data_IF_240628932968
#
_entry.id   IF_240628932968
#
_cell.length_a   1.000
_cell.length_b   1.000
_cell.length_c   1.000
_cell.angle_alpha   90.00
_cell.angle_beta   90.00
_cell.angle_gamma   90.00
#
_symmetry.space_group_name_H-M   'P 1'
#
loop_
_entity.id
_entity.type
_entity.pdbx_description
1 polymer ?
#
# COMPACT_ATOMS: atom_id res chain seq x y z
N UNK A 1 -15.08 9.05 -11.54
CA UNK A 1 -15.58 8.24 -11.90
C UNK A 1 -15.52 7.10 -10.50
N UNK A 2 -16.29 7.16 -9.67
CA UNK A 2 -16.54 5.83 -8.83
C UNK A 2 -16.94 4.88 -9.94
N UNK A 3 -16.35 3.60 -9.88
CA UNK A 3 -16.73 2.73 -10.19
C UNK A 3 -17.82 1.97 -8.99
N UNK A 4 -19.05 1.90 -9.67
CA UNK A 4 -20.31 1.31 -8.93
C UNK A 4 -19.53 -0.13 -8.56
N UNK A 5 -19.47 -0.79 -7.73
CA UNK A 5 -19.65 -2.31 -7.63
C UNK A 5 -20.71 -2.84 -8.46
N UNK A 6 -21.84 -2.71 -9.06
CA UNK A 6 -22.64 -3.20 -9.66
C UNK A 6 -22.50 -3.14 -11.23
N UNK A 7 -21.34 -2.83 -11.56
CA UNK A 7 -20.52 -1.94 -12.75
C UNK A 7 -20.01 -3.54 -13.08
N UNK A 8 -19.39 -3.88 -12.21
CA UNK A 8 -18.04 -5.05 -12.61
C UNK A 8 -19.18 -6.26 -12.63
N UNK A 9 -19.02 -6.79 -14.09
CA UNK A 9 -19.39 -8.35 -14.21
C UNK A 9 -18.72 -9.44 -13.33
N UNK A 10 -19.79 -10.34 -12.72
CA UNK A 10 -18.73 -11.28 -11.70
C UNK A 10 -18.54 -12.41 -13.07
N UNK A 11 -17.42 -12.83 -12.72
CA UNK A 11 -16.53 -14.01 -13.58
C UNK A 11 -16.22 -15.15 -12.28
N UNK A 12 -16.47 -15.92 -13.03
CA UNK A 12 -15.72 -17.64 -11.95
C UNK A 12 -14.82 -17.93 -12.60
N UNK A 13 -13.83 -18.13 -12.00
CA UNK A 13 -12.06 -18.30 -12.11
C UNK A 13 -12.15 -19.91 -12.10
N UNK A 14 -11.46 -20.50 -13.02
CA UNK A 14 -11.00 -21.56 -13.21
C UNK A 14 -9.10 -21.76 -13.53
N UNK A 15 -8.92 -22.33 -11.95
CA UNK A 15 -7.36 -23.12 -12.16
C UNK A 15 -7.22 -24.23 -12.46
N UNK A 16 -5.90 -25.00 -12.85
CA UNK A 16 -5.78 -26.23 -12.59
C UNK A 16 -4.00 -26.10 -12.08
N UNK A 17 -3.60 -26.31 -10.86
CA UNK A 17 -2.49 -26.50 -10.65
C UNK A 17 -2.14 -28.66 -10.68
N UNK A 18 -2.98 -29.20 -10.52
CA UNK A 18 -2.99 -30.58 -10.24
C UNK A 18 -3.92 -30.75 -8.88
N UNK A 19 -4.79 -30.36 -8.79
CA UNK A 19 -5.05 -30.30 -6.92
C UNK A 19 -6.39 -30.83 -7.09
N UNK A 20 -6.84 -31.58 -6.00
CA UNK A 20 -8.10 -32.31 -5.97
C UNK A 20 -9.44 -31.36 -5.51
N UNK A 21 -8.96 -30.84 -5.04
CA UNK A 21 -9.77 -28.87 -4.32
C UNK A 21 -10.58 -28.43 -5.64
N UNK A 22 -9.19 -27.78 -6.37
CA UNK A 22 -9.35 -27.19 -7.56
C UNK A 22 -10.52 -28.25 -8.63
N UNK A 23 -10.03 -29.23 -9.16
CA UNK A 23 -11.40 -29.75 -9.63
C UNK A 23 -12.49 -30.08 -9.11
N UNK A 24 -12.85 -30.25 -8.01
CA UNK A 24 -14.13 -30.11 -7.48
C UNK A 24 -14.27 -29.06 -7.42
N UNK A 25 -13.53 -27.01 -7.22
CA UNK A 25 -13.95 -26.18 -7.36
C UNK A 25 -14.56 -25.96 -8.58
N UNK A 26 -14.17 -26.33 -9.43
CA UNK A 26 -13.99 -26.28 -11.26
C UNK A 26 -15.47 -26.38 -11.94
N UNK A 27 -15.82 -27.57 -11.26
CA UNK A 27 -16.64 -28.35 -11.82
C UNK A 27 -18.48 -27.65 -10.95
N UNK A 28 -18.09 -27.43 -10.24
CA UNK A 28 -18.61 -26.47 -9.21
C UNK A 28 -19.28 -25.09 -10.19
N UNK A 29 -18.04 -24.66 -10.33
CA UNK A 29 -18.08 -23.13 -10.76
C UNK A 29 -18.82 -23.37 -12.26
N UNK A 30 -18.34 -24.33 -13.29
CA UNK A 30 -18.80 -24.95 -14.20
C UNK A 30 -20.30 -24.98 -14.43
N UNK A 31 -21.10 -25.78 -13.29
CA UNK A 31 -22.48 -25.56 -13.24
C UNK A 31 -23.39 -24.32 -12.90
N UNK A 32 -22.35 -23.85 -11.86
CA UNK A 32 -23.29 -22.31 -11.37
C UNK A 32 -23.10 -21.39 -12.80
N UNK A 33 -21.87 -21.46 -13.88
CA UNK A 33 -21.72 -20.60 -14.89
C UNK A 33 -23.40 -21.01 -15.89
N UNK A 34 -23.43 -22.02 -15.43
CA UNK A 34 -24.56 -22.98 -16.74
C UNK A 34 -26.13 -22.78 -16.16
N UNK A 35 -25.46 -22.50 -14.45
CA UNK A 35 -27.23 -21.93 -14.19
C UNK A 35 -27.71 -20.56 -14.33
N UNK A 36 -26.83 -19.83 -14.15
CA UNK A 36 -26.56 -18.27 -13.43
C UNK A 36 -25.84 -17.55 -15.05
N UNK A 37 -25.79 -17.77 -15.71
CA UNK A 37 -24.88 -17.33 -17.43
C UNK A 37 -24.04 -16.48 -16.60
N UNK A 38 -23.41 -16.44 -15.71
CA UNK A 38 -21.98 -15.38 -15.50
C UNK A 38 -20.56 -16.30 -15.65
N UNK A 39 -19.93 -16.05 -16.83
CA UNK A 39 -18.95 -15.96 -17.95
C UNK A 39 -18.05 -16.57 -16.92
N UNK A 40 -17.11 -17.77 -17.44
CA UNK A 40 -15.66 -17.91 -17.26
C UNK A 40 -14.88 -17.76 -17.64
N UNK A 41 -13.68 -17.91 -16.18
CA UNK A 41 -12.03 -17.83 -17.08
C UNK A 41 -11.31 -18.65 -16.52
N UNK A 42 -9.77 -18.80 -17.89
CA UNK A 42 -9.02 -20.01 -17.27
C UNK A 42 -7.78 -19.10 -16.76
N UNK A 43 -7.23 -19.09 -15.76
CA UNK A 43 -6.07 -18.43 -14.85
C UNK A 43 -4.83 -19.61 -14.64
N UNK A 44 -4.15 -18.84 -14.16
CA UNK A 44 -2.67 -19.65 -13.87
C UNK A 44 -1.94 -19.31 -12.65
N UNK A 45 -2.34 -18.29 -11.90
CA UNK A 45 -1.76 -18.06 -10.75
C UNK A 45 -0.07 -18.26 -10.88
N UNK A 46 0.56 -17.39 -11.27
CA UNK A 46 1.78 -17.38 -12.02
C UNK A 46 2.89 -17.00 -10.86
N UNK A 47 3.71 -17.97 -10.54
CA UNK A 47 4.33 -17.77 -9.13
C UNK A 47 6.13 -17.71 -9.66
N UNK A 48 6.25 -18.54 -10.90
CA UNK A 48 7.70 -17.92 -11.29
C UNK A 48 7.26 -18.81 -12.70
N UNK A 49 9.13 -18.31 -13.60
CA UNK A 49 8.78 -18.59 -15.51
C UNK A 49 8.27 -20.05 -15.56
N UNK A 50 9.62 -20.64 -15.28
CA UNK A 50 9.94 -22.03 -15.64
C UNK A 50 9.35 -23.43 -14.51
N UNK A 51 9.18 -24.16 -15.28
CA UNK A 51 8.46 -25.27 -13.99
C UNK A 51 9.43 -25.91 -13.29
N UNK A 52 11.24 -25.72 -13.54
CA UNK A 52 12.44 -26.21 -12.93
C UNK A 52 12.78 -25.11 -11.75
N UNK A 53 11.87 -24.07 -12.05
CA UNK A 53 12.05 -22.65 -11.18
C UNK A 53 11.67 -22.99 -9.58
N UNK A 54 10.72 -23.65 -9.73
CA UNK A 54 9.68 -24.20 -8.80
C UNK A 54 10.51 -24.64 -7.15
N UNK A 55 11.81 -25.30 -7.31
CA UNK A 55 12.80 -25.12 -6.32
C UNK A 55 13.52 -23.76 -6.14
N UNK A 56 14.02 -23.01 -6.55
CA UNK A 56 13.95 -22.17 -5.69
C UNK A 56 13.17 -21.15 -5.49
N UNK A 57 11.96 -21.46 -5.74
CA UNK A 57 10.78 -20.17 -4.99
C UNK A 57 10.50 -20.94 -3.87
N UNK A 58 10.51 -22.21 -3.68
CA UNK A 58 10.07 -23.13 -2.25
C UNK A 58 11.45 -22.42 -1.50
N UNK A 59 13.14 -22.07 -1.57
CA UNK A 59 13.66 -21.99 -1.13
C UNK A 59 13.33 -20.12 -0.61
N UNK A 60 13.00 -19.55 -1.46
CA UNK A 60 12.67 -18.13 -1.34
C UNK A 60 10.89 -18.23 -0.03
N UNK A 61 10.37 -19.29 -0.11
CA UNK A 61 9.80 -19.36 0.65
C UNK A 61 9.98 -19.40 1.76
N UNK A 62 11.07 -20.60 2.07
CA UNK A 62 11.62 -20.69 3.48
C UNK A 62 12.22 -19.37 3.86
N UNK A 63 13.38 -18.67 2.97
CA UNK A 63 13.94 -17.36 4.02
C UNK A 63 12.57 -16.30 3.78
N UNK A 64 11.47 -16.10 3.11
CA UNK A 64 10.63 -14.96 4.11
C UNK A 64 9.97 -15.91 4.89
N UNK A 65 9.75 -16.85 5.33
CA UNK A 65 9.12 -17.77 6.71
C UNK A 65 10.33 -17.78 7.62
N UNK A 66 11.54 -17.57 7.61
CA UNK A 66 12.35 -17.62 8.84
C UNK A 66 12.72 -19.54 8.72
N UNK A 67 12.12 -20.40 7.86
CA UNK A 67 12.36 -21.98 8.18
C UNK A 67 13.85 -22.22 7.16
N UNK A 68 13.83 -23.48 7.01
CA UNK A 68 14.95 -23.96 6.24
C UNK A 68 13.76 -25.05 5.37
N UNK A 69 15.01 -25.42 4.02
CA UNK A 69 13.99 -26.47 3.63
C UNK A 69 13.97 -28.47 4.01
N UNK A 70 14.60 -28.28 4.85
CA UNK A 70 14.00 -29.83 6.26
C UNK A 70 13.47 -29.40 7.19
N UNK A 71 12.64 -28.22 6.92
CA UNK A 71 11.70 -27.98 7.91
C UNK A 71 10.35 -28.91 7.67
N UNK A 72 9.64 -30.06 8.31
CA UNK A 72 8.25 -30.10 8.04
C UNK A 72 7.25 -29.02 7.90
N UNK A 73 7.28 -28.71 9.49
CA UNK A 73 6.44 -28.18 9.91
C UNK A 73 6.75 -26.40 8.81
N UNK A 74 6.28 -26.56 7.28
CA UNK A 74 6.78 -24.90 6.77
C UNK A 74 5.43 -24.92 5.50
N UNK A 75 5.35 -23.77 5.04
CA UNK A 75 4.48 -23.62 3.92
C UNK A 75 4.97 -24.01 2.54
N UNK A 76 4.18 -24.86 1.55
CA UNK A 76 5.20 -25.13 0.50
C UNK A 76 3.65 -24.81 -0.16
N UNK A 77 4.19 -25.05 -1.45
CA UNK A 77 3.28 -24.84 -2.76
C UNK A 77 2.96 -26.40 -3.30
N UNK A 78 1.77 -26.79 -3.39
CA UNK A 78 1.08 -28.21 -3.47
C UNK A 78 1.76 -28.66 -4.71
N UNK A 79 2.23 -27.99 -5.57
CA UNK A 79 2.74 -28.98 -7.13
C UNK A 79 3.98 -28.08 -7.48
N UNK A 80 4.49 -28.20 -8.84
CA UNK A 80 5.47 -27.33 -9.98
C UNK A 80 4.25 -26.67 -10.50
N UNK A 81 3.24 -27.13 -10.87
CA UNK A 81 2.43 -26.32 -11.51
C UNK A 81 2.10 -24.84 -11.54
N UNK A 82 2.91 -24.14 -11.28
CA UNK A 82 2.38 -22.71 -10.80
C UNK A 82 3.41 -21.87 -11.56
N UNK A 83 4.17 -22.13 -12.79
CA UNK A 83 4.69 -21.80 -13.75
C UNK A 83 4.18 -20.99 -14.92
N UNK A 84 4.75 -20.14 -15.56
CA UNK A 84 3.99 -19.49 -16.60
C UNK A 84 3.67 -20.43 -17.94
N UNK A 85 2.58 -20.97 -18.05
CA UNK A 85 2.49 -21.32 -19.15
C UNK A 85 2.17 -20.98 -20.89
N UNK A 86 2.58 -21.57 -21.46
CA UNK A 86 2.69 -21.00 -22.68
C UNK A 86 0.65 -21.02 -23.26
N UNK A 87 0.72 -20.78 -24.00
CA UNK A 87 -0.78 -21.16 -24.75
C UNK A 87 -1.53 -21.74 -24.92
N UNK A 88 -0.48 -22.94 -25.97
CA UNK A 88 -0.88 -24.12 -25.85
C UNK A 88 -1.19 -25.28 -24.83
N UNK A 89 -0.14 -25.13 -24.21
CA UNK A 89 -0.48 -25.91 -22.61
C UNK A 89 -1.74 -25.39 -21.71
N UNK A 90 -2.27 -23.99 -21.82
CA UNK A 90 -3.19 -23.66 -21.32
C UNK A 90 -4.37 -24.20 -22.36
N UNK A 91 -4.43 -24.56 -23.38
CA UNK A 91 -5.22 -24.88 -24.31
C UNK A 91 -5.87 -25.99 -23.89
N UNK A 92 -4.25 -27.07 -24.00
CA UNK A 92 -4.62 -28.94 -23.37
C UNK A 92 -5.17 -28.95 -22.57
N UNK A 93 -5.25 -27.59 -21.11
CA UNK A 93 -5.24 -27.82 -19.38
C UNK A 93 -7.17 -28.14 -19.56
N UNK A 94 -7.21 -26.69 -20.55
CA UNK A 94 -8.44 -26.21 -20.44
C UNK A 94 -9.29 -26.72 -21.49
N UNK A 95 -9.24 -27.40 -22.65
CA UNK A 95 -9.65 -27.74 -23.75
C UNK A 95 -10.92 -28.22 -23.46
N UNK A 96 -11.29 -28.36 -22.78
CA UNK A 96 -13.10 -29.78 -22.51
C UNK A 96 -13.86 -27.71 -21.86
N UNK A 97 -13.39 -26.33 -21.74
CA UNK A 97 -14.14 -25.71 -21.88
C UNK A 97 -13.47 -24.47 -22.23
N UNK A 98 -13.16 -24.69 -23.60
CA UNK A 98 -12.62 -23.46 -24.79
C UNK A 98 -13.16 -21.89 -24.73
N UNK A 99 -14.37 -21.97 -24.27
CA UNK A 99 -14.99 -20.25 -23.92
C UNK A 99 -14.36 -19.84 -22.45
N UNK A 100 -13.98 -20.52 -21.83
CA UNK A 100 -13.44 -19.70 -20.48
C UNK A 100 -11.71 -19.44 -20.98
N UNK A 101 -10.88 -19.75 -21.98
CA UNK A 101 -9.98 -19.12 -22.33
C UNK A 101 -10.14 -18.70 -23.51
N UNK A 102 -11.08 -18.39 -24.01
CA UNK A 102 -11.60 -17.30 -25.20
C UNK A 102 -12.15 -15.77 -24.54
N UNK A 103 -12.45 -16.03 -22.76
CA UNK A 103 -12.99 -15.11 -22.23
C UNK A 103 -12.07 -14.21 -21.96
N UNK A 104 -10.41 -14.24 -21.95
CA UNK A 104 -9.06 -14.14 -21.52
C UNK A 104 -8.97 -12.64 -22.26
N UNK A 105 -9.16 -13.01 -23.31
CA UNK A 105 -9.13 -12.12 -24.44
C UNK A 105 -10.47 -10.54 -24.44
N UNK A 106 -11.32 -11.69 -24.16
CA UNK A 106 -12.68 -10.57 -24.28
C UNK A 106 -12.68 -9.38 -23.05
N UNK A 107 -12.03 -10.00 -21.78
CA UNK A 107 -11.88 -9.48 -20.72
C UNK A 107 -10.66 -8.09 -20.93
N UNK A 108 -9.72 -8.72 -21.39
CA UNK A 108 -8.24 -8.16 -22.11
C UNK A 108 -9.15 -6.61 -22.87
N UNK A 109 -9.69 -6.87 -24.06
CA UNK A 109 -10.74 -5.98 -24.46
C UNK A 109 -11.35 -4.64 -24.06
N UNK A 110 -12.16 -5.30 -23.06
CA UNK A 110 -12.60 -4.87 -21.99
C UNK A 110 -11.87 -3.78 -21.13
N UNK A 111 -10.98 -4.36 -20.80
CA UNK A 111 -9.93 -3.31 -19.74
C UNK A 111 -9.33 -2.19 -20.60
N UNK A 112 -9.61 -1.05 -20.27
CA UNK A 112 -9.33 0.06 -21.03
C UNK A 112 -9.05 0.95 -20.51
N UNK A 113 -7.73 1.25 -19.46
CA UNK A 113 -7.28 1.78 -18.32
C UNK A 113 -5.98 2.44 -18.84
N UNK A 114 -5.47 3.45 -18.74
CA UNK A 114 -4.68 4.06 -18.62
C UNK A 114 -4.29 5.09 -17.46
N UNK A 115 -2.59 4.73 -16.68
CA UNK A 115 -2.40 5.43 -15.63
C UNK A 115 -1.82 6.56 -15.90
N UNK A 116 -2.75 7.73 -15.18
CA UNK A 116 -2.23 8.81 -14.83
C UNK A 116 -0.85 9.21 -14.08
N UNK A 117 0.35 8.90 -14.74
CA UNK A 117 1.72 9.06 -13.89
C UNK A 117 1.61 10.67 -13.48
N UNK A 118 2.74 10.87 -12.10
CA UNK A 118 3.01 12.23 -11.71
C UNK A 118 1.90 12.73 -11.11
N UNK A 119 0.25 12.32 -11.14
CA UNK A 119 -0.50 12.89 -10.42
C UNK A 119 -0.47 12.90 -9.04
N UNK A 120 -0.19 13.60 -8.11
CA UNK A 120 -0.48 13.15 -6.43
C UNK A 120 -2.32 13.44 -6.14
N UNK A 121 -2.65 12.26 -5.83
CA UNK A 121 -3.82 12.65 -4.97
C UNK A 121 -3.91 12.03 -3.79
N UNK A 122 -3.20 13.23 -3.33
CA UNK A 122 -2.80 13.21 -1.64
C UNK A 122 -3.90 14.13 -1.34
N UNK A 123 -4.73 13.83 -0.61
CA UNK A 123 -6.10 15.19 0.14
C UNK A 123 -5.32 16.47 0.55
N UNK A 124 -5.88 17.72 0.36
CA UNK A 124 -5.48 18.71 1.35
C UNK A 124 -6.19 18.55 2.26
N UNK A 125 -5.20 19.26 3.22
CA UNK A 125 -5.06 19.45 4.64
C UNK A 125 -6.55 20.76 4.89
N UNK A 126 -7.74 20.75 5.58
CA UNK A 126 -8.61 21.97 5.83
C UNK A 126 -8.04 23.14 6.09
N UNK A 127 -7.80 24.11 6.10
CA UNK A 127 -6.95 25.61 6.37
C UNK A 127 -7.97 26.81 6.12
N UNK A 128 -8.08 28.02 6.95
CA UNK A 128 -8.39 29.04 6.26
C UNK A 128 -8.15 29.24 5.60
N UNK A 129 -9.05 30.16 4.88
CA UNK A 129 -8.86 30.95 3.47
C UNK A 129 -7.77 32.20 3.37
N UNK A 130 -6.29 31.83 2.93
CA UNK A 130 -5.44 32.90 2.89
C UNK A 130 -4.27 32.13 3.64
N UNK A 131 -4.39 30.52 4.17
CA UNK A 131 -3.35 30.40 5.07
C UNK A 131 -2.48 29.32 4.20
N UNK A 132 -1.02 29.70 4.22
CA UNK A 132 -0.24 28.50 4.02
C UNK A 132 0.08 27.44 4.61
N UNK A 133 -0.13 26.29 3.98
CA UNK A 133 -0.15 24.90 4.80
C UNK A 133 1.30 24.97 4.67
N UNK A 134 2.56 25.17 4.55
CA UNK A 134 4.08 25.11 4.94
C UNK A 134 4.32 25.89 6.13
N UNK A 135 3.85 27.53 6.01
CA UNK A 135 3.89 28.27 7.13
C UNK A 135 3.35 27.97 8.41
N UNK A 136 1.69 27.14 8.08
CA UNK A 136 1.09 26.52 8.92
C UNK A 136 1.82 25.23 9.97
N UNK A 137 2.25 24.20 8.88
CA UNK A 137 2.94 23.33 9.77
C UNK A 137 4.58 23.58 10.70
N UNK A 138 5.04 24.79 9.86
CA UNK A 138 6.02 24.69 10.33
C UNK A 138 5.63 25.80 11.89
N UNK A 139 4.60 26.82 11.75
CA UNK A 139 4.31 27.03 13.06
C UNK A 139 4.08 26.11 14.33
N UNK A 140 3.17 25.10 13.46
CA UNK A 140 2.72 24.27 14.82
C UNK A 140 3.70 23.04 14.86
N UNK A 141 4.94 22.97 14.35
CA UNK A 141 6.09 22.03 14.69
C UNK A 141 7.14 23.18 15.52
N UNK A 142 7.55 24.39 15.80
CA UNK A 142 7.82 25.51 16.35
C UNK A 142 6.95 25.73 17.68
N UNK A 143 6.10 25.98 17.75
CA UNK A 143 5.17 25.30 18.60
C UNK A 143 5.49 24.00 19.57
N UNK A 144 5.21 22.89 18.71
CA UNK A 144 5.97 21.43 19.72
C UNK A 144 7.18 21.46 19.91
N UNK A 145 8.05 22.20 19.32
CA UNK A 145 9.99 22.17 19.89
C UNK A 145 9.78 22.72 20.95
N UNK A 146 9.15 24.10 21.23
CA UNK A 146 9.04 25.02 22.75
C UNK A 146 8.55 23.98 24.07
N UNK A 147 7.28 23.27 23.62
CA UNK A 147 7.05 22.84 24.59
C UNK A 147 7.08 21.80 24.80
N UNK A 148 8.52 20.57 24.18
CA UNK A 148 8.30 19.26 24.43
C UNK A 148 10.16 19.37 24.76
N UNK A 149 11.22 20.63 24.73
CA UNK A 149 12.30 20.68 24.88
C UNK A 149 12.79 21.80 26.13
N UNK A 150 13.32 21.43 26.98
CA UNK A 150 13.57 22.60 28.46
C UNK A 150 14.28 23.60 27.83
N UNK A 151 15.44 23.96 27.03
CA UNK A 151 16.41 24.54 26.33
C UNK A 151 15.25 25.69 25.85
N UNK A 152 14.42 25.22 25.29
CA UNK A 152 13.23 26.35 24.87
C UNK A 152 12.26 27.11 26.12
N UNK A 153 12.34 26.85 27.58
CA UNK A 153 11.12 26.76 28.40
C UNK A 153 10.43 27.79 28.50
N UNK A 154 11.97 29.00 28.87
CA UNK A 154 11.69 30.50 28.83
C UNK A 154 10.56 31.17 27.72
N UNK A 155 10.61 30.22 26.79
CA UNK A 155 9.27 30.98 25.60
C UNK A 155 7.67 30.19 25.84
N UNK A 156 7.50 29.15 26.38
CA UNK A 156 6.49 28.76 26.54
C UNK A 156 5.43 29.07 27.19
N UNK A 157 5.65 30.61 28.05
CA UNK A 157 4.08 31.38 27.93
C UNK A 157 4.00 32.33 27.61
N UNK A 158 4.83 32.54 26.12
CA UNK A 158 4.52 33.71 25.61
C UNK A 158 3.87 33.75 24.13
N UNK A 159 2.75 34.71 23.09
CA UNK A 159 2.65 34.38 22.02
C UNK A 159 4.05 34.16 21.23
N UNK A 160 3.84 33.19 20.35
CA UNK A 160 4.76 32.54 19.92
C UNK A 160 5.35 34.02 18.79
N UNK A 161 6.17 34.19 18.57
CA UNK A 161 7.02 34.94 17.10
C UNK A 161 8.45 33.84 17.02
N UNK A 162 8.60 33.46 15.56
CA UNK A 162 9.25 32.33 15.33
C UNK A 162 11.01 33.34 15.64
N UNK A 163 10.65 34.64 15.55
CA UNK A 163 12.26 35.32 15.54
C UNK A 163 12.48 35.29 17.52
N UNK A 164 11.33 34.81 18.42
CA UNK A 164 12.21 34.74 19.66
C UNK A 164 12.77 33.42 19.89
N UNK A 165 12.70 32.37 18.93
CA UNK A 165 13.42 31.10 19.17
C UNK A 165 14.88 31.32 18.51
N UNK A 166 15.35 32.39 17.99
CA UNK A 166 16.53 32.54 17.13
C UNK A 166 17.30 33.35 18.65
N UNK A 167 16.59 34.01 19.57
CA UNK A 167 17.05 34.55 20.30
C UNK A 167 17.87 33.16 21.73
N UNK A 168 17.35 32.65 21.38
CA UNK A 168 17.80 31.04 21.90
C UNK A 168 19.02 30.24 21.19
N UNK A 169 18.46 30.26 19.77
CA UNK A 169 19.47 29.75 19.06
C UNK A 169 21.17 30.38 19.31
N UNK A 170 21.05 31.59 19.15
CA UNK A 170 22.35 32.09 19.23
C UNK A 170 23.18 32.16 20.85
N UNK A 171 22.00 31.45 21.81
CA UNK A 171 23.03 31.54 23.32
C UNK A 171 23.02 30.02 23.58
N UNK A 172 22.41 28.83 22.65
CA UNK A 172 22.73 27.76 22.83
C UNK A 172 22.63 26.72 22.06
N UNK A 173 23.86 25.99 22.05
CA UNK A 173 24.45 25.26 20.71
C UNK A 173 23.20 23.89 20.50
N UNK A 174 22.57 23.55 22.01
CA UNK A 174 21.71 22.36 21.71
C UNK A 174 20.48 22.95 21.34
N UNK A 175 20.18 24.42 21.60
CA UNK A 175 19.00 24.65 20.41
C UNK A 175 18.89 25.17 19.10
N UNK A 176 20.26 25.24 18.72
CA UNK A 176 21.03 25.01 17.41
C UNK A 176 20.83 23.72 17.00
N UNK A 177 21.19 23.17 17.40
CA UNK A 177 21.09 21.52 16.80
C UNK A 177 19.85 21.23 16.44
N UNK A 178 18.49 21.66 17.52
CA UNK A 178 16.85 20.83 17.44
C UNK A 178 16.58 21.90 16.23
N UNK A 179 17.04 23.22 16.11
CA UNK A 179 16.01 24.18 14.85
C UNK A 179 16.57 23.84 13.57
N UNK A 180 18.15 23.33 13.67
CA UNK A 180 18.77 23.28 12.09
C UNK A 180 18.14 21.91 11.79
N UNK A 181 18.43 20.96 12.78
CA UNK A 181 17.38 19.45 12.22
C UNK A 181 16.27 19.80 11.52
N UNK A 182 15.22 20.70 12.93
CA UNK A 182 13.78 20.77 12.23
C UNK A 182 13.88 21.61 10.80
N UNK A 183 14.14 22.84 10.72
CA UNK A 183 14.25 23.24 9.23
C UNK A 183 14.63 22.12 8.18
N UNK A 184 15.99 21.69 8.28
CA UNK A 184 16.35 20.56 7.66
C UNK A 184 14.91 19.28 7.02
N UNK A 185 14.18 19.11 8.05
CA UNK A 185 13.38 18.03 7.78
C UNK A 185 12.07 18.53 7.48
N UNK A 186 11.59 20.25 7.64
CA UNK A 186 10.37 20.75 7.26
C UNK A 186 10.91 21.24 5.46
N UNK A 187 12.09 21.51 5.57
CA UNK A 187 12.69 21.64 3.67
C UNK A 187 12.53 20.44 3.11
N UNK A 188 12.73 19.08 3.28
CA UNK A 188 12.61 18.01 2.61
C UNK A 188 10.95 18.04 2.76
N UNK A 189 10.13 17.64 3.37
CA UNK A 189 8.58 17.53 3.51
C UNK A 189 8.11 18.77 2.54
N UNK A 190 8.63 19.85 2.61
CA UNK A 190 7.82 20.79 1.31
C UNK A 190 8.39 20.36 0.19
N UNK A 191 10.13 20.43 -0.10
CA UNK A 191 10.47 19.24 -1.59
C UNK A 191 9.83 18.45 -1.96
N UNK A 192 9.43 17.62 -1.13
CA UNK A 192 8.86 16.15 -1.28
C UNK A 192 7.15 16.18 -1.87
N UNK A 193 6.93 17.72 -1.03
CA UNK A 193 4.97 18.00 -1.40
C UNK A 193 4.22 17.28 -0.92
N UNK A 194 5.10 16.70 0.44
CA UNK A 194 4.07 16.10 1.85
C UNK A 194 3.56 16.69 2.41
N UNK A 195 3.72 18.23 2.59
CA UNK A 195 2.97 18.96 3.67
C UNK A 195 1.30 18.66 3.96
N UNK A 196 0.83 18.62 3.45
CA UNK A 196 -0.93 18.16 3.70
C UNK A 196 -0.52 16.51 4.17
N UNK A 197 0.19 15.98 4.22
CA UNK A 197 0.18 14.76 4.48
C UNK A 197 0.61 14.96 6.35
N UNK A 198 1.38 15.36 6.45
CA UNK A 198 2.02 15.38 7.62
C UNK A 198 0.87 16.77 8.54
N UNK A 199 0.23 17.22 8.53
CA UNK A 199 -1.07 18.07 8.47
C UNK A 199 -1.69 16.78 9.16
N UNK A 200 -2.60 16.45 8.04
CA UNK A 200 -3.50 15.44 7.96
C UNK A 200 -2.84 14.30 9.45
N UNK A 201 -1.69 13.69 9.56
CA UNK A 201 -1.01 12.93 10.48
C UNK A 201 -1.31 13.22 11.94
N UNK A 202 -0.56 14.88 11.65
CA UNK A 202 -0.63 15.31 13.26
C UNK A 202 -2.01 15.72 13.73
N UNK A 203 -2.92 16.07 12.95
CA UNK A 203 -4.03 16.07 13.53
C UNK A 203 -5.04 15.25 13.72
N UNK A 204 -4.58 13.82 13.62
CA UNK A 204 -5.22 12.57 14.02
C UNK A 204 -4.55 12.63 15.48
N UNK A 205 -3.49 12.97 15.79
CA UNK A 205 -2.75 12.39 16.65
C UNK A 205 -3.08 13.65 17.51
N UNK A 206 -3.60 14.60 17.02
CA UNK A 206 -3.78 15.94 18.13
C UNK A 206 -5.14 15.22 18.77
N UNK A 207 -5.88 15.44 17.61
CA UNK A 207 -7.50 14.65 18.70
C UNK A 207 -7.08 13.30 18.85
N UNK A 208 -6.66 12.31 18.88
CA UNK A 208 -6.43 11.32 19.98
C UNK A 208 -5.86 11.72 21.44
N UNK A 209 -4.55 12.16 21.03
CA UNK A 209 -4.14 13.14 23.14
C UNK A 209 -5.44 13.96 23.18
N UNK A 210 -5.88 14.78 22.46
CA UNK A 210 -6.87 15.51 23.50
C UNK A 210 -8.58 15.00 24.11
N UNK A 211 -8.39 13.48 23.24
CA UNK A 211 -9.39 12.75 23.52
C UNK A 211 -9.10 11.81 24.79
N UNK A 212 -7.46 11.46 25.07
CA UNK A 212 -7.27 10.24 25.62
C UNK A 212 -6.73 9.40 25.37
N UNK A 213 -6.71 9.23 23.95
CA UNK A 213 -6.53 7.98 23.13
C UNK A 213 -5.08 7.73 23.25
N UNK A 214 -4.54 6.75 23.63
CA UNK A 214 -3.04 5.89 23.58
C UNK A 214 -2.71 6.11 21.91
N UNK A 215 -1.83 6.99 21.38
CA UNK A 215 -1.00 6.58 19.85
C UNK A 215 0.21 6.10 20.39
N UNK A 216 0.65 5.20 19.38
CA UNK A 216 1.74 4.93 19.15
C UNK A 216 2.74 4.46 18.09
N UNK A 217 3.76 4.70 17.60
CA UNK A 217 4.67 4.60 16.91
C UNK A 217 4.59 3.66 15.58
N UNK A 218 3.89 4.60 14.54
CA UNK A 218 3.99 3.18 13.35
C UNK A 218 5.06 2.83 12.98
N UNK A 219 4.80 1.16 12.59
CA UNK A 219 5.38 0.32 12.49
C UNK A 219 5.67 -0.02 10.79
#
# INVERSE_FOLDING_TARGET
>A
YTLSLHDALPILELQNHGMDEQRKVNETNIKISKETGIPLVATNDVHYINQKDSKSHDILMCIQTGKTVEDENRRRYPSDQFYLKSPEEMWDMFSYIPEALENTIKIAEECNYDYKFHESKLPKFPLPEGTDPYEYLKETCYKGLIERYDVFESLRNKELNYQDVNLIVDKSKKAKEYVDRLEYELGIIKQMGYVDYFLIVWDFIRFSNENGIPTGPGR
#
